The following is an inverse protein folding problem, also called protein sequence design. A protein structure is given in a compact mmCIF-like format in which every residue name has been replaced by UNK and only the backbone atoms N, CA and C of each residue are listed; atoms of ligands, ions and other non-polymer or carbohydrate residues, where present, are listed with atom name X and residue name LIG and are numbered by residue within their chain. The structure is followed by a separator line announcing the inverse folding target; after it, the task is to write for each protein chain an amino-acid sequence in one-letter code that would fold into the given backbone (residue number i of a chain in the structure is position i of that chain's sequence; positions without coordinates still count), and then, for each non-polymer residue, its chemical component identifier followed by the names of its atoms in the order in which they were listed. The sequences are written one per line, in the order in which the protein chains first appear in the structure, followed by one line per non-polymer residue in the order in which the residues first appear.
data_IF_752763644362
#
_entry.id   IF_752763644362
#
_cell.length_a   1.000
_cell.length_b   1.000
_cell.length_c   1.000
_cell.angle_alpha   90.00
_cell.angle_beta   90.00
_cell.angle_gamma   90.00
#
_symmetry.space_group_name_H-M   'P 1'
#
loop_
_entity.id
_entity.type
_entity.pdbx_description
1 polymer ?
#
# COMPACT_ATOMS: atom_id res chain seq x y z
N UNK A 1 14.05 18.56 31.23
CA UNK A 1 14.11 18.69 29.72
C UNK A 1 12.69 17.89 29.33
N UNK A 2 12.28 19.36 28.79
CA UNK A 2 11.35 19.38 27.73
C UNK A 2 11.68 18.17 26.91
N UNK A 3 10.04 17.37 27.28
CA UNK A 3 10.42 16.03 25.57
C UNK A 3 10.36 16.43 23.99
N UNK A 4 11.62 16.78 23.33
CA UNK A 4 11.55 17.22 22.46
C UNK A 4 10.62 16.99 21.03
N UNK A 5 9.68 15.72 21.91
CA UNK A 5 8.81 15.37 20.65
C UNK A 5 7.13 15.94 20.58
N UNK A 6 6.74 16.64 21.67
CA UNK A 6 5.72 17.08 22.51
C UNK A 6 5.36 18.53 21.24
N UNK A 7 6.06 18.67 20.52
CA UNK A 7 5.80 19.29 19.04
C UNK A 7 4.98 19.00 17.83
N UNK A 8 4.86 17.46 17.83
CA UNK A 8 3.96 16.68 17.11
C UNK A 8 2.63 16.53 16.80
N UNK A 9 2.16 17.57 16.53
CA UNK A 9 0.61 17.53 17.12
C UNK A 9 -0.33 16.40 16.76
N UNK A 10 -1.67 16.73 16.88
CA UNK A 10 -2.16 15.24 17.10
C UNK A 10 -2.40 14.93 15.33
N UNK A 11 -2.12 13.63 15.36
CA UNK A 11 -2.01 12.64 14.18
C UNK A 11 -3.51 13.16 13.28
N UNK A 12 -3.93 13.50 12.37
CA UNK A 12 -5.10 13.97 11.67
C UNK A 12 -6.28 12.37 11.63
N UNK A 13 -7.31 12.69 12.41
CA UNK A 13 -8.68 11.69 11.88
C UNK A 13 -8.30 11.34 10.79
N UNK A 14 -9.62 10.19 10.64
CA UNK A 14 -9.65 9.68 9.24
C UNK A 14 -10.82 10.88 8.74
N UNK A 15 -11.23 11.24 8.85
CA UNK A 15 -12.45 12.25 8.28
C UNK A 15 -11.30 13.62 7.86
N UNK A 16 -10.46 14.01 8.71
CA UNK A 16 -9.37 14.85 7.94
C UNK A 16 -8.79 14.84 6.97
N UNK A 17 -8.41 12.90 6.98
CA UNK A 17 -7.35 12.51 5.89
C UNK A 17 -8.20 12.58 4.71
N UNK A 18 -10.24 12.22 4.91
CA UNK A 18 -10.86 12.15 3.74
C UNK A 18 -10.66 13.45 3.35
N UNK A 19 -11.16 14.75 4.31
CA UNK A 19 -11.11 15.92 3.32
C UNK A 19 -9.62 15.72 2.31
N UNK A 20 -8.83 15.58 2.69
CA UNK A 20 -7.65 15.70 1.55
C UNK A 20 -7.63 14.93 0.10
N UNK A 21 -8.79 14.42 0.28
CA UNK A 21 -8.45 13.25 -1.01
C UNK A 21 -10.26 13.84 -1.79
N UNK A 22 -9.66 14.24 -3.12
CA UNK A 22 -10.70 14.64 -4.32
C UNK A 22 -11.64 13.32 -4.11
N UNK A 23 -12.80 13.69 -4.87
CA UNK A 23 -14.09 13.21 -4.58
C UNK A 23 -13.89 11.84 -5.51
N UNK A 24 -13.24 11.65 -5.83
CA UNK A 24 -12.78 10.28 -6.71
C UNK A 24 -11.63 9.89 -5.62
N UNK A 25 -12.05 9.22 -4.75
CA UNK A 25 -11.16 7.69 -3.80
C UNK A 25 -11.21 7.00 -4.88
N UNK A 26 -9.92 6.66 -5.12
CA UNK A 26 -9.41 4.83 -5.74
C UNK A 26 -8.84 4.24 -5.09
N UNK A 27 -7.79 4.25 -3.80
CA UNK A 27 -7.42 3.43 -3.42
C UNK A 27 -8.24 3.64 -1.38
N UNK A 28 -8.86 3.09 -0.69
CA UNK A 28 -9.00 3.65 0.64
C UNK A 28 -9.00 2.02 1.54
N UNK A 29 -8.58 2.81 2.59
CA UNK A 29 -7.84 1.64 3.91
C UNK A 29 -8.31 2.73 5.16
N UNK A 30 -9.26 1.14 5.31
CA UNK A 30 -10.30 1.61 6.55
C UNK A 30 -10.02 0.60 8.37
N UNK A 31 -9.67 1.67 9.31
CA UNK A 31 -9.02 0.65 10.36
C UNK A 31 -8.03 -0.72 10.36
N UNK A 32 -7.17 -0.42 9.51
CA UNK A 32 -6.29 -1.47 9.11
C UNK A 32 -5.47 -1.64 10.24
N UNK A 33 -5.57 -2.85 10.79
CA UNK A 33 -4.43 -3.73 11.94
C UNK A 33 -3.76 -4.94 10.94
N UNK A 34 -2.28 -5.18 10.61
CA UNK A 34 -1.53 -5.26 9.58
C UNK A 34 -0.13 -5.42 9.93
N UNK A 35 0.49 -6.82 9.74
CA UNK A 35 2.02 -7.17 9.79
C UNK A 35 2.52 -8.54 9.55
N UNK A 36 3.23 -8.86 10.15
CA UNK A 36 3.95 -10.48 9.78
C UNK A 36 4.14 -11.32 10.77
N UNK A 37 3.40 -12.69 10.48
CA UNK A 37 2.76 -13.89 11.33
C UNK A 37 2.54 -13.45 12.00
N UNK A 38 2.57 -13.71 13.66
CA UNK A 38 1.75 -13.28 14.98
C UNK A 38 1.77 -11.83 15.27
N UNK A 39 3.01 -11.16 14.71
CA UNK A 39 3.26 -9.56 14.99
C UNK A 39 3.08 -8.51 14.22
N UNK A 40 1.63 -7.47 14.81
CA UNK A 40 0.80 -6.24 14.18
C UNK A 40 2.00 -4.91 14.30
N UNK A 41 2.05 -4.19 13.32
CA UNK A 41 2.79 -3.50 13.36
C UNK A 41 1.85 -1.89 12.67
N UNK A 42 0.89 -2.11 12.29
CA UNK A 42 -0.19 -1.45 11.81
C UNK A 42 -1.07 -1.68 12.50
N UNK A 43 -1.72 -0.34 13.14
CA UNK A 43 -2.64 -0.64 14.12
C UNK A 43 -3.77 0.34 13.77
N UNK A 44 -4.78 -0.18 13.29
CA UNK A 44 -5.88 1.20 13.40
C UNK A 44 -5.58 2.14 11.98
N UNK A 45 -4.93 2.09 11.11
CA UNK A 45 -4.99 2.59 9.88
C UNK A 45 -5.66 3.23 8.73
N UNK A 46 -5.78 4.27 8.57
CA UNK A 46 -6.57 4.83 7.49
C UNK A 46 -5.80 5.76 6.63
N UNK A 47 -6.49 5.66 5.13
CA UNK A 47 -5.48 5.91 3.95
C UNK A 47 -6.15 6.05 2.82
N UNK A 48 -6.43 7.42 2.30
CA UNK A 48 -7.54 7.41 1.25
C UNK A 48 -6.59 8.48 0.12
N UNK A 49 -6.72 7.20 -1.15
CA UNK A 49 -5.75 8.44 -2.70
C UNK A 49 -6.98 8.24 -3.33
N UNK A 50 -6.69 9.59 -4.05
CA UNK A 50 -7.51 10.00 -5.48
C UNK A 50 -7.19 8.88 -6.78
N UNK A 51 -8.20 8.92 -8.10
CA UNK A 51 -7.28 8.50 -9.23
C UNK A 51 -6.45 9.73 -9.61
N UNK A 52 -5.45 9.09 -10.00
CA UNK A 52 -4.23 10.03 -10.57
C UNK A 52 -3.64 10.99 -9.74
N UNK A 53 -3.57 10.52 -8.12
CA UNK A 53 -2.89 11.43 -7.01
C UNK A 53 -1.73 10.81 -7.27
N UNK A 54 -0.16 10.97 -6.77
CA UNK A 54 0.80 10.52 -5.89
C UNK A 54 0.81 10.86 -4.70
N UNK A 55 1.21 9.74 -3.96
CA UNK A 55 1.32 9.76 -2.60
C UNK A 55 2.76 9.54 -2.30
N UNK A 56 3.55 10.28 -1.36
CA UNK A 56 4.41 10.04 -0.20
C UNK A 56 4.52 9.59 0.87
N UNK A 57 4.85 8.59 1.45
CA UNK A 57 4.46 8.44 2.72
C UNK A 57 6.48 8.46 3.19
N UNK A 58 6.26 9.26 4.45
CA UNK A 58 7.51 9.79 5.12
C UNK A 58 7.37 9.35 6.69
N UNK A 59 8.18 9.07 6.96
CA UNK A 59 8.52 8.55 8.82
C UNK A 59 9.76 8.45 8.52
N UNK A 60 10.21 8.01 9.71
CA UNK A 60 11.47 7.38 10.68
C UNK A 60 11.72 5.36 9.95
N UNK A 61 12.71 4.85 10.31
CA UNK A 61 12.36 3.73 9.75
C UNK A 61 11.95 2.90 11.23
N UNK A 62 11.42 1.78 10.79
CA UNK A 62 10.53 1.17 11.23
C UNK A 62 9.07 1.82 11.75
N UNK A 63 8.73 2.95 11.05
CA UNK A 63 7.07 3.52 11.23
C UNK A 63 6.02 2.85 10.46
N UNK A 64 6.68 1.49 9.89
CA UNK A 64 5.23 0.76 9.09
C UNK A 64 4.85 1.40 7.84
N UNK A 65 5.78 1.88 7.05
CA UNK A 65 5.77 2.67 5.74
C UNK A 65 5.78 1.03 4.95
N UNK A 66 6.58 0.44 4.36
CA UNK A 66 6.73 -0.94 4.01
C UNK A 66 5.40 -1.78 4.51
N UNK A 67 5.47 -1.72 5.42
CA UNK A 67 4.30 -2.01 6.02
C UNK A 67 2.65 -2.00 5.21
N UNK A 68 2.39 -0.68 5.00
CA UNK A 68 1.34 -0.36 4.32
C UNK A 68 1.42 -0.95 3.19
N UNK A 69 2.63 -0.66 2.39
CA UNK A 69 2.16 -1.26 0.59
C UNK A 69 2.20 -2.50 0.48
N UNK A 70 2.75 -3.54 1.85
CA UNK A 70 2.94 -4.63 1.51
C UNK A 70 1.17 -5.15 1.86
N UNK A 71 0.42 -4.38 3.13
CA UNK A 71 -0.67 -4.81 3.20
C UNK A 71 -1.69 -4.69 1.82
N UNK A 72 -1.48 -3.25 0.71
CA UNK A 72 -1.86 -3.44 -0.21
C UNK A 72 -1.78 -4.51 -1.12
N UNK A 73 -0.40 -4.82 -1.40
CA UNK A 73 -0.04 -5.56 -2.37
C UNK A 73 -0.93 -6.76 -1.84
N UNK A 74 -0.63 -7.61 -0.56
CA UNK A 74 -1.02 -8.88 0.08
C UNK A 74 0.09 -9.58 0.99
N UNK A 75 0.96 -8.76 1.13
CA UNK A 75 2.45 -9.42 1.93
C UNK A 75 2.11 -9.58 3.07
N UNK A 76 0.94 -8.98 3.98
CA UNK A 76 0.88 -8.95 5.00
C UNK A 76 -0.16 -10.00 5.60
N UNK A 77 0.06 -10.33 6.89
CA UNK A 77 -1.09 -10.77 7.68
C UNK A 77 -2.62 -9.34 7.79
N UNK A 78 -3.31 -9.54 7.67
CA UNK A 78 -4.61 -8.68 7.91
C UNK A 78 -5.27 -9.24 9.16
N UNK A 79 -5.50 -8.63 10.21
CA UNK A 79 -5.73 -8.61 11.49
C UNK A 79 -7.48 -8.02 11.60
N UNK A 80 -7.33 -7.17 11.53
CA UNK A 80 -8.50 -6.39 11.49
C UNK A 80 -8.41 -5.16 10.24
N UNK A 81 -9.66 -4.49 9.76
CA UNK A 81 -10.09 -3.27 8.68
C UNK A 81 -10.49 -4.10 7.20
N UNK A 82 -10.23 -2.83 6.34
CA UNK A 82 -10.23 -3.41 5.09
C UNK A 82 -9.85 -2.73 3.97
N UNK A 83 -9.82 -2.89 3.09
CA UNK A 83 -8.74 -2.59 1.95
C UNK A 83 -9.60 -2.27 0.44
N UNK A 84 -9.81 -1.37 -0.09
CA UNK A 84 -10.72 -1.40 -0.89
C UNK A 84 -10.15 -0.61 -2.41
N UNK A 85 -10.58 -0.48 -3.30
CA UNK A 85 -10.22 -0.07 -4.81
C UNK A 85 -11.34 0.06 -5.42
N UNK A 86 -11.75 1.14 -5.77
CA UNK A 86 -13.07 2.16 -6.18
C UNK A 86 -14.07 1.38 -5.52
N UNK A 87 -14.46 0.96 -4.41
CA UNK A 87 -15.78 0.67 -3.52
C UNK A 87 -15.23 -0.96 -3.60
N UNK A 88 -14.92 -1.06 -4.26
CA UNK A 88 -14.32 -3.19 -4.09
C UNK A 88 -13.77 -3.44 -3.08
N UNK A 89 -13.95 -4.58 -2.33
CA UNK A 89 -12.99 -5.01 -1.19
C UNK A 89 -12.00 -6.06 -1.83
N UNK A 90 -10.82 -5.60 -1.33
CA UNK A 90 -9.53 -6.61 -1.99
C UNK A 90 -8.73 -7.13 -0.94
N UNK A 91 -9.48 -6.92 0.58
CA UNK A 91 -8.40 -7.35 1.33
C UNK A 91 -8.13 -8.62 1.73
N UNK A 92 -8.29 -9.44 1.48
CA UNK A 92 -8.53 -10.77 1.22
C UNK A 92 -7.78 -11.47 0.00
N UNK A 93 -7.64 -10.65 -1.44
CA UNK A 93 -7.32 -11.12 -2.31
C UNK A 93 -5.84 -11.54 -2.41
N UNK A 94 -5.17 -12.94 -2.93
CA UNK A 94 -3.83 -12.44 -3.32
C UNK A 94 -3.19 -11.97 -4.01
N UNK A 95 -1.30 -11.38 -3.99
CA UNK A 95 -0.85 -10.98 -5.00
C UNK A 95 -1.06 -11.00 -6.67
N UNK A 96 -1.16 -12.41 -6.58
CA UNK A 96 -1.46 -12.34 -8.34
C UNK A 96 -2.61 -12.42 -8.74
N UNK A 97 -3.83 -11.97 -8.22
CA UNK A 97 -5.29 -11.40 -8.32
C UNK A 97 -5.44 -9.85 -8.45
N UNK A 98 -4.49 -9.26 -7.48
CA UNK A 98 -4.78 -8.12 -7.16
C UNK A 98 -3.85 -7.42 -8.45
N UNK A 99 -2.79 -7.93 -8.72
CA UNK A 99 -1.62 -7.58 -9.99
C UNK A 99 -3.47 -7.46 -11.17
N UNK A 100 -3.80 -9.00 -11.37
CA UNK A 100 -4.46 -9.15 -12.78
C UNK A 100 -5.51 -8.81 -12.80
N UNK A 101 -6.67 -8.46 -11.52
CA UNK A 101 -7.97 -8.17 -11.35
C UNK A 101 -7.68 -6.31 -11.46
N UNK A 102 -6.86 -6.23 -10.28
CA UNK A 102 -7.35 -4.57 -10.00
C UNK A 102 -6.04 -3.82 -10.53
N UNK A 103 -5.01 -4.69 -11.29
CA UNK A 103 -4.19 -3.50 -11.60
C UNK A 103 -2.98 -3.20 -11.00
N UNK A 104 -3.10 -3.49 -9.53
CA UNK A 104 -1.65 -3.12 -8.94
C UNK A 104 -0.80 -4.01 -8.62
N UNK A 105 0.81 -3.29 -8.97
CA UNK A 105 1.89 -3.42 -9.42
C UNK A 105 2.56 -2.82 -8.21
N UNK A 106 3.57 -3.94 -7.52
CA UNK A 106 4.54 -3.86 -6.82
C UNK A 106 5.73 -3.67 -7.38
N UNK A 107 6.44 -2.24 -6.84
CA UNK A 107 7.93 -2.56 -7.17
C UNK A 107 8.74 -2.76 -6.05
N UNK A 108 9.89 -3.74 -5.86
CA UNK A 108 10.59 -3.79 -4.69
C UNK A 108 11.89 -3.00 -4.90
N UNK A 109 11.89 -2.57 -3.76
CA UNK A 109 13.32 -1.78 -3.15
C UNK A 109 14.57 -2.23 -4.00
N UNK A 110 14.64 -3.71 -3.80
CA UNK A 110 15.94 -4.52 -4.27
C UNK A 110 15.49 -5.63 -4.97
N UNK A 111 16.85 -5.54 -5.96
CA UNK A 111 16.04 -6.91 -6.66
C UNK A 111 15.44 -7.50 -7.75
N UNK A 112 14.97 -5.85 -8.23
CA UNK A 112 13.44 -5.65 -9.26
C UNK A 112 13.96 -6.03 -10.62
N UNK A 113 15.17 -6.49 -10.90
CA UNK A 113 15.59 -7.30 -11.93
C UNK A 113 16.22 -7.90 -12.30
N UNK A 114 16.41 -9.33 -13.14
CA UNK A 114 16.66 -10.43 -13.65
C UNK A 114 18.21 -9.87 -14.17
N UNK A 115 18.99 -10.32 -13.31
CA UNK A 115 20.62 -9.96 -14.01
C UNK A 115 20.88 -10.50 -15.42
N UNK A 116 20.71 -12.09 -15.26
CA UNK A 116 21.06 -12.94 -16.07
C UNK A 116 20.28 -12.51 -17.61
N UNK A 117 19.02 -11.82 -17.36
CA UNK A 117 18.28 -11.59 -18.64
C UNK A 117 18.87 -10.13 -19.69
N UNK A 118 18.32 -9.71 -20.77
CA UNK A 118 18.48 -8.56 -21.21
C UNK A 118 17.30 -7.24 -20.71
N UNK A 119 18.04 -6.17 -21.55
CA UNK A 119 16.78 -5.12 -20.66
C UNK A 119 15.15 -5.70 -21.49
N UNK A 120 15.47 -6.01 -22.85
CA UNK A 120 14.08 -6.71 -23.56
C UNK A 120 13.18 -7.67 -22.99
N UNK A 121 14.11 -8.70 -22.39
CA UNK A 121 13.79 -9.68 -21.53
C UNK A 121 12.94 -9.17 -20.47
N UNK A 122 13.91 -8.58 -19.44
CA UNK A 122 13.21 -7.67 -18.38
C UNK A 122 12.08 -7.21 -18.66
N UNK A 123 12.07 -6.11 -19.48
CA UNK A 123 10.77 -5.41 -20.15
C UNK A 123 9.31 -6.64 -20.41
N UNK A 124 9.70 -7.34 -21.25
CA UNK A 124 8.75 -8.57 -21.56
C UNK A 124 8.08 -9.31 -20.01
N UNK A 125 8.99 -9.52 -19.57
CA UNK A 125 8.56 -10.10 -18.23
C UNK A 125 7.57 -9.39 -17.21
N UNK A 126 7.50 -8.00 -17.31
CA UNK A 126 6.66 -7.19 -16.83
C UNK A 126 4.90 -7.29 -17.60
N UNK A 127 4.93 -7.82 -18.93
CA UNK A 127 3.94 -7.53 -19.53
C UNK A 127 3.47 -9.30 -19.53
N UNK A 128 3.93 -10.05 -19.28
CA UNK A 128 3.62 -11.63 -19.20
C UNK A 128 2.69 -11.65 -18.68
N UNK A 129 1.70 -11.26 -17.74
CA UNK A 129 0.15 -11.31 -17.37
C UNK A 129 -0.61 -10.63 -18.14
N UNK A 130 -0.36 -9.72 -18.92
CA UNK A 130 -1.24 -9.12 -19.62
C UNK A 130 -2.00 -10.02 -21.16
N UNK A 131 -2.82 -10.21 -21.16
CA UNK A 131 -3.13 -11.10 -22.32
C UNK A 131 -2.50 -10.35 -23.72
N UNK A 132 -1.56 -11.05 -24.62
CA UNK A 132 -1.57 -10.21 -25.91
C UNK A 132 -2.52 -9.79 -26.70
N UNK A 133 -3.30 -8.76 -26.36
CA UNK A 133 -3.87 -7.63 -27.25
C UNK A 133 -3.29 -7.22 -28.91
#
# INVERSE_FOLDING_TARGET
MANQYEVLGKAPGAEDLKKLSSENVHLTIKGLSAGYGKMEILHNFDLFVSKAQSLCLIGPNGAGKSTILHSIYGFTNIFSGKIEIDGKEITNLSPAEKLKSEGIAYILQDNSVFPDMTVEENLLMCGYIKDKT
#
